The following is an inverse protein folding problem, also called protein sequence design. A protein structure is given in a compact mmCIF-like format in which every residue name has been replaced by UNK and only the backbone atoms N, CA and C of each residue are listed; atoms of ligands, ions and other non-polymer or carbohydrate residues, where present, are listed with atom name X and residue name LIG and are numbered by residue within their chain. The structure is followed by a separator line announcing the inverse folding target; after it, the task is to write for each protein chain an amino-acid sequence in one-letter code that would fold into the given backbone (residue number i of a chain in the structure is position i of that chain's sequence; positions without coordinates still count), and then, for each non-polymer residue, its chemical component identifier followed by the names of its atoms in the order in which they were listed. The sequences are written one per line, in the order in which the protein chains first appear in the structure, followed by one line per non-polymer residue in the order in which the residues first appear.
data_IF_194057832720
#
_entry.id   IF_194057832720
#
_cell.length_a   1.000
_cell.length_b   1.000
_cell.length_c   1.000
_cell.angle_alpha   90.00
_cell.angle_beta   90.00
_cell.angle_gamma   90.00
#
_symmetry.space_group_name_H-M   'P 1'
#
loop_
_entity.id
_entity.type
_entity.pdbx_description
1 polymer ?
#
# COMPACT_ATOMS: atom_id res chain seq x y z
N UNK A 1 -40.10 37.08 11.26
CA UNK A 1 -40.16 36.80 9.81
C UNK A 1 -39.53 35.69 9.53
N UNK A 2 -40.48 34.23 9.73
CA UNK A 2 -39.92 33.47 8.90
C UNK A 2 -39.99 33.01 7.81
N UNK A 3 -38.13 32.67 7.77
CA UNK A 3 -37.65 32.74 6.26
C UNK A 3 -38.54 31.23 5.53
N UNK A 4 -39.06 31.30 4.89
CA UNK A 4 -39.74 30.06 4.19
C UNK A 4 -38.61 29.63 3.18
N UNK A 5 -37.74 28.41 3.71
CA UNK A 5 -36.99 27.56 2.95
C UNK A 5 -37.28 27.28 2.00
N UNK A 6 -37.66 26.99 0.77
CA UNK A 6 -38.17 26.49 -0.70
C UNK A 6 -37.46 25.06 -0.40
N UNK A 7 -38.82 24.53 -0.91
CA UNK A 7 -38.40 23.01 -0.36
C UNK A 7 -37.27 22.57 -1.84
N UNK A 8 -36.52 22.40 -2.12
CA UNK A 8 -35.65 22.04 -3.02
C UNK A 8 -35.95 20.15 -3.42
N UNK A 9 -36.53 19.55 -3.59
CA UNK A 9 -36.60 18.39 -4.58
C UNK A 9 -35.11 17.52 -4.06
N UNK A 10 -35.94 16.95 -3.15
CA UNK A 10 -34.49 15.75 -2.62
C UNK A 10 -33.59 15.84 -3.39
N UNK A 11 -32.43 15.59 -3.61
CA UNK A 11 -31.62 14.96 -4.50
C UNK A 11 -31.57 13.01 -4.46
N UNK A 12 -32.16 12.38 -4.44
CA UNK A 12 -31.87 10.90 -4.82
C UNK A 12 -31.12 10.40 -5.89
N UNK A 13 -30.37 9.47 -5.34
CA UNK A 13 -29.03 8.83 -6.37
C UNK A 13 -29.72 7.29 -6.09
N UNK A 14 -29.76 6.49 -7.78
CA UNK A 14 -30.27 5.45 -7.57
C UNK A 14 -28.63 4.49 -7.80
N UNK A 15 -29.02 3.55 -6.77
CA UNK A 15 -27.45 2.74 -6.76
C UNK A 15 -27.71 1.37 -7.05
N UNK A 16 -26.85 0.59 -6.81
CA UNK A 16 -27.27 -1.34 -7.17
C UNK A 16 -28.89 -1.80 -6.75
N UNK A 17 -29.39 -2.61 -7.17
CA UNK A 17 -30.49 -3.47 -6.33
C UNK A 17 -30.36 -4.59 -5.88
N UNK A 18 -30.94 -4.62 -5.01
CA UNK A 18 -31.17 -6.32 -4.15
C UNK A 18 -32.31 -6.59 -3.74
N UNK A 19 -32.25 -7.81 -4.48
CA UNK A 19 -33.32 -8.74 -4.28
C UNK A 19 -34.02 -7.92 -5.35
N UNK A 20 -33.91 -7.70 -6.80
CA UNK A 20 -34.69 -6.74 -7.52
C UNK A 20 -35.77 -5.16 -6.67
N UNK A 21 -35.31 -5.26 -5.52
CA UNK A 21 -35.69 -4.04 -5.51
C UNK A 21 -34.42 -2.62 -5.93
N UNK A 22 -34.58 -1.72 -6.33
CA UNK A 22 -34.09 -0.58 -6.59
C UNK A 22 -33.67 0.37 -5.01
N UNK A 23 -31.87 0.39 -4.77
CA UNK A 23 -31.77 1.03 -3.73
C UNK A 23 -31.75 2.67 -3.91
N UNK A 24 -32.34 3.69 -2.87
CA UNK A 24 -32.29 4.88 -3.88
C UNK A 24 -31.59 5.61 -1.94
N UNK A 25 -30.58 6.19 -2.34
CA UNK A 25 -29.72 7.30 -1.20
C UNK A 25 -30.13 8.70 -1.68
N UNK A 26 -31.06 9.24 -0.15
CA UNK A 26 -31.43 10.71 -0.42
C UNK A 26 -30.85 11.42 1.14
N UNK A 27 -30.07 12.93 0.47
CA UNK A 27 -29.99 13.49 1.99
C UNK A 27 -31.22 14.43 2.27
N UNK A 28 -32.02 13.42 2.99
CA UNK A 28 -33.19 14.29 3.32
C UNK A 28 -33.64 14.21 5.20
N UNK A 29 -32.27 13.85 6.11
CA UNK A 29 -31.94 14.47 7.44
C UNK A 29 -32.78 13.48 8.28
N UNK A 30 -33.80 12.77 7.94
CA UNK A 30 -34.47 12.07 9.64
C UNK A 30 -34.20 10.98 9.61
N UNK A 31 -33.12 10.10 8.97
CA UNK A 31 -33.01 9.00 10.02
C UNK A 31 -31.68 8.71 9.37
N UNK A 32 -31.03 9.35 10.23
CA UNK A 32 -29.33 8.71 10.43
C UNK A 32 -28.58 7.73 11.02
N UNK A 33 -27.97 6.52 10.02
CA UNK A 33 -27.41 5.55 10.49
C UNK A 33 -25.76 6.09 9.99
N UNK A 34 -24.91 6.08 11.16
CA UNK A 34 -23.59 5.87 11.51
C UNK A 34 -22.96 6.06 10.48
N UNK A 35 -23.18 4.28 9.68
CA UNK A 35 -22.75 3.74 8.75
C UNK A 35 -23.37 3.84 7.19
N UNK A 36 -24.23 4.65 6.87
CA UNK A 36 -24.93 5.12 5.98
C UNK A 36 -24.00 4.94 4.22
N UNK A 37 -22.53 5.73 4.80
CA UNK A 37 -21.39 6.22 4.22
C UNK A 37 -21.26 4.93 3.16
N UNK A 38 -21.36 4.05 3.86
CA UNK A 38 -21.18 2.48 3.15
C UNK A 38 -21.56 1.97 1.92
N UNK A 39 -22.80 2.58 1.31
CA UNK A 39 -23.49 2.20 0.56
C UNK A 39 -22.58 2.91 -0.75
N UNK A 40 -22.13 4.15 -0.60
CA UNK A 40 -20.88 4.81 -1.71
C UNK A 40 -20.46 4.26 -1.94
N UNK A 41 -19.61 3.31 -1.11
CA UNK A 41 -18.24 2.24 -0.89
C UNK A 41 -18.71 1.19 -1.46
N UNK A 42 -20.12 0.42 -1.61
CA UNK A 42 -20.69 -0.45 -2.35
C UNK A 42 -21.01 -0.60 -4.12
N UNK A 43 -21.39 1.21 -4.04
CA UNK A 43 -21.76 1.21 -5.40
C UNK A 43 -20.21 1.38 -6.20
N UNK A 44 -19.19 1.97 -5.87
CA UNK A 44 -17.69 2.02 -6.09
C UNK A 44 -17.10 0.05 -6.24
N UNK A 45 -17.41 -0.97 -5.50
CA UNK A 45 -17.73 -1.69 -5.66
C UNK A 45 -17.90 -2.65 -6.46
N UNK A 46 -19.47 -2.32 -6.83
CA UNK A 46 -20.28 -2.37 -7.82
C UNK A 46 -19.45 -2.01 -9.09
N UNK A 47 -18.89 -0.92 -8.88
CA UNK A 47 -18.36 -0.47 -10.24
C UNK A 47 -16.91 -1.60 -10.93
N UNK A 48 -16.73 -1.23 -9.84
CA UNK A 48 -15.04 -2.28 -9.79
C UNK A 48 -15.06 -3.32 -9.87
N UNK A 49 -15.83 -4.01 -9.01
CA UNK A 49 -15.94 -5.57 -8.87
C UNK A 49 -14.61 -6.51 -7.91
N UNK A 50 -14.11 -5.58 -7.40
CA UNK A 50 -12.81 -5.95 -6.56
C UNK A 50 -13.10 -7.25 -5.80
N UNK A 51 -14.16 -6.91 -4.82
CA UNK A 51 -14.24 -8.32 -4.08
C UNK A 51 -14.46 -9.01 -4.24
N UNK A 52 -15.14 -9.12 -5.51
CA UNK A 52 -16.18 -10.80 -6.43
C UNK A 52 -14.55 -11.42 -6.54
N UNK A 53 -13.93 -10.73 -7.23
CA UNK A 53 -12.41 -10.79 -7.92
C UNK A 53 -11.93 -11.65 -6.84
N UNK A 54 -11.34 -10.71 -5.79
CA UNK A 54 -10.77 -11.41 -4.66
C UNK A 54 -11.43 -12.47 -4.21
N UNK A 55 -12.36 -12.94 -4.04
CA UNK A 55 -13.61 -14.38 -3.60
C UNK A 55 -13.06 -15.28 -4.82
N UNK A 56 -13.01 -14.66 -6.07
CA UNK A 56 -13.25 -16.12 -6.85
C UNK A 56 -11.51 -16.35 -6.85
N UNK A 57 -10.49 -15.58 -6.28
CA UNK A 57 -9.07 -16.49 -5.62
C UNK A 57 -8.59 -17.44 -4.67
N UNK A 58 -10.34 -17.19 -4.10
CA UNK A 58 -9.90 -17.98 -2.88
C UNK A 58 -10.63 -19.48 -3.07
N UNK A 59 -10.20 -20.87 -3.05
CA UNK A 59 -10.74 -22.20 -3.14
C UNK A 59 -11.54 -22.32 -1.84
N UNK A 60 -12.58 -22.64 -1.87
CA UNK A 60 -13.89 -22.77 -1.47
C UNK A 60 -13.84 -24.10 -1.45
N UNK A 61 -13.46 -25.00 -0.10
CA UNK A 61 -13.64 -26.42 0.14
C UNK A 61 -14.74 -27.18 1.16
N UNK A 62 -15.33 -25.98 1.54
CA UNK A 62 -16.79 -26.01 1.99
C UNK A 62 -17.89 -26.99 1.25
N UNK A 63 -18.54 -28.22 1.91
CA UNK A 63 -20.14 -28.37 1.11
C UNK A 63 -21.17 -27.64 1.07
N UNK A 64 -21.11 -27.49 -0.44
CA UNK A 64 -21.69 -25.91 -0.79
C UNK A 64 -23.72 -26.40 -0.52
N UNK A 65 -23.95 -27.34 0.24
CA UNK A 65 -25.43 -27.83 0.23
C UNK A 65 -25.32 -27.06 1.41
N UNK A 66 -24.50 -26.69 2.37
CA UNK A 66 -24.78 -26.08 3.87
C UNK A 66 -23.75 -25.10 3.47
N UNK A 67 -23.99 -24.58 2.53
CA UNK A 67 -23.06 -23.21 3.06
C UNK A 67 -24.52 -21.77 3.24
N UNK A 68 -24.50 -21.20 3.99
CA UNK A 68 -25.07 -19.99 4.59
C UNK A 68 -24.74 -18.43 3.65
N UNK A 69 -23.20 -18.72 3.90
CA UNK A 69 -22.47 -16.92 3.72
C UNK A 69 -21.55 -17.65 3.06
N UNK A 70 -21.10 -16.86 1.53
CA UNK A 70 -20.70 -17.46 0.60
C UNK A 70 -19.10 -16.54 0.88
N UNK A 71 -18.27 -16.79 0.23
CA UNK A 71 -16.83 -16.08 0.40
C UNK A 71 -17.06 -15.00 -0.11
N UNK A 72 -17.26 -14.36 -1.10
CA UNK A 72 -17.89 -12.85 -1.51
C UNK A 72 -18.81 -12.57 -0.28
N UNK A 73 -19.42 -12.82 0.06
CA UNK A 73 -20.73 -12.36 0.87
C UNK A 73 -19.54 -12.36 2.21
N UNK A 74 -19.32 -12.70 2.73
CA UNK A 74 -17.90 -13.06 4.04
C UNK A 74 -16.87 -11.96 3.66
N UNK A 75 -16.24 -11.86 2.64
CA UNK A 75 -15.13 -10.81 2.00
C UNK A 75 -15.82 -9.57 2.22
N UNK A 76 -16.83 -9.28 1.77
CA UNK A 76 -18.08 -8.14 1.43
C UNK A 76 -18.64 -7.77 3.07
N UNK A 77 -18.78 -8.04 3.80
CA UNK A 77 -19.07 -8.23 5.11
C UNK A 77 -17.67 -7.75 5.68
N UNK A 78 -16.42 -8.33 5.61
CA UNK A 78 -15.22 -8.37 6.41
C UNK A 78 -14.94 -6.81 6.17
N UNK A 79 -14.62 -6.19 5.04
CA UNK A 79 -14.03 -5.19 3.91
C UNK A 79 -14.69 -4.05 4.24
N UNK A 80 -16.41 -3.63 4.58
CA UNK A 80 -17.06 -3.24 4.82
C UNK A 80 -16.61 -2.84 5.86
N UNK A 81 -16.58 -3.95 6.84
CA UNK A 81 -16.56 -3.48 8.60
C UNK A 81 -15.20 -2.89 8.38
N UNK A 82 -14.32 -3.23 7.98
CA UNK A 82 -12.69 -2.37 7.98
C UNK A 82 -12.53 -0.80 8.21
N UNK A 83 -13.64 -1.26 6.28
CA UNK A 83 -13.99 0.54 5.90
C UNK A 83 -14.60 1.18 7.35
N UNK A 84 -15.55 0.82 7.44
CA UNK A 84 -16.42 1.61 8.46
C UNK A 84 -15.32 1.46 9.91
N UNK A 85 -14.20 1.04 10.45
CA UNK A 85 -13.15 1.01 11.25
C UNK A 85 -13.87 0.19 12.26
N UNK A 86 -14.69 -0.96 12.07
CA UNK A 86 -14.83 -2.43 12.92
C UNK A 86 -13.80 -3.10 12.50
N UNK A 87 -12.68 -3.16 13.05
CA UNK A 87 -11.24 -4.17 12.88
C UNK A 87 -11.36 -4.97 13.42
N UNK A 88 -11.84 -5.60 14.56
CA UNK A 88 -11.81 -6.87 15.38
C UNK A 88 -13.07 -7.77 14.84
N UNK A 89 -12.61 -8.66 14.78
CA UNK A 89 -13.46 -10.00 14.09
C UNK A 89 -14.47 -10.04 15.04
N UNK A 90 -14.82 -9.95 16.25
CA UNK A 90 -15.86 -9.35 17.15
C UNK A 90 -17.07 -8.48 16.68
N UNK A 91 -16.55 -7.71 16.28
CA UNK A 91 -17.46 -6.73 16.05
C UNK A 91 -18.64 -7.30 14.32
N UNK A 92 -18.53 -8.95 14.00
CA UNK A 92 -19.52 -9.33 13.05
C UNK A 92 -20.43 -9.43 14.27
N UNK A 93 -20.23 -10.30 15.49
CA UNK A 93 -21.87 -10.85 16.09
C UNK A 93 -23.10 -9.40 16.58
N UNK A 94 -22.09 -7.91 16.72
CA UNK A 94 -22.67 -7.32 16.34
C UNK A 94 -23.81 -6.36 15.16
N UNK A 95 -22.82 -6.51 14.25
CA UNK A 95 -22.95 -6.11 12.89
C UNK A 95 -23.59 -6.50 12.12
N UNK A 96 -23.53 -8.09 12.34
CA UNK A 96 -24.43 -9.26 11.71
C UNK A 96 -25.80 -8.87 11.10
N UNK A 97 -26.61 -8.41 11.97
CA UNK A 97 -27.96 -7.72 11.69
C UNK A 97 -28.30 -6.34 11.49
N UNK A 98 -26.96 -5.71 11.24
CA UNK A 98 -27.47 -4.28 10.77
C UNK A 98 -27.81 -4.04 9.17
N UNK A 99 -28.81 -3.43 9.24
CA UNK A 99 -29.46 -2.83 8.12
C UNK A 99 -28.47 -2.85 7.24
N UNK A 100 -27.44 -1.53 6.81
CA UNK A 100 -26.44 -1.18 5.78
C UNK A 100 -25.63 -2.21 5.56
N UNK A 101 -24.84 -3.21 6.78
CA UNK A 101 -24.10 -3.94 6.14
C UNK A 101 -24.82 -5.26 5.84
N UNK A 102 -26.50 -5.97 5.95
CA UNK A 102 -26.73 -6.19 5.06
C UNK A 102 -27.25 -5.96 3.44
N UNK A 103 -27.56 -4.72 3.52
CA UNK A 103 -27.89 -4.03 2.24
C UNK A 103 -26.39 -4.01 1.24
N UNK A 104 -25.38 -3.86 2.23
CA UNK A 104 -23.87 -3.70 1.16
C UNK A 104 -23.21 -4.91 0.80
N UNK A 105 -23.66 -6.30 1.89
CA UNK A 105 -23.62 -7.89 1.39
C UNK A 105 -24.83 -7.97 0.34
N UNK A 106 -25.68 -7.68 -0.45
CA UNK A 106 -26.46 -8.30 -1.06
C UNK A 106 -27.90 -8.70 -0.15
N UNK A 107 -28.69 -8.16 1.03
CA UNK A 107 -29.38 -8.84 1.34
C UNK A 107 -30.42 -8.62 1.96
N UNK A 108 -31.65 -8.39 1.77
CA UNK A 108 -32.61 -7.44 2.35
C UNK A 108 -32.32 -6.97 3.96
N UNK A 109 -32.37 -5.63 3.75
CA UNK A 109 -32.00 -5.08 5.37
C UNK A 109 -33.14 -5.56 6.14
N UNK A 110 -33.97 -5.29 6.44
CA UNK A 110 -35.22 -6.21 7.55
C UNK A 110 -35.27 -7.26 7.46
N UNK A 111 -35.45 -8.49 6.22
CA UNK A 111 -36.13 -9.47 6.29
C UNK A 111 -35.19 -10.66 5.78
N UNK A 112 -33.86 -9.95 5.46
CA UNK A 112 -33.02 -11.18 5.28
C UNK A 112 -32.02 -11.46 6.26
N UNK A 113 -31.79 -12.44 6.27
CA UNK A 113 -31.06 -13.50 7.12
C UNK A 113 -29.80 -12.62 7.07
N UNK A 114 -29.33 -13.46 9.24
CA UNK A 114 -28.12 -12.22 9.41
C UNK A 114 -27.25 -12.70 8.58
N UNK A 115 -25.98 -12.00 8.67
CA UNK A 115 -24.95 -12.16 8.08
C UNK A 115 -23.75 -13.00 8.98
N UNK A 116 -22.08 -13.11 8.21
CA UNK A 116 -21.81 -14.21 9.33
C UNK A 116 -21.45 -13.94 10.43
N UNK A 117 -21.40 -14.48 11.44
CA UNK A 117 -21.08 -14.57 13.04
C UNK A 117 -18.85 -14.67 13.13
N UNK A 118 -19.01 -14.22 14.05
CA UNK A 118 -17.61 -14.07 14.56
C UNK A 118 -16.97 -15.38 14.38
N UNK A 119 -17.08 -16.45 14.88
CA UNK A 119 -16.77 -17.91 14.32
C UNK A 119 -16.99 -18.28 13.19
N UNK A 120 -17.40 -17.61 12.34
CA UNK A 120 -17.52 -18.18 10.80
C UNK A 120 -16.79 -17.33 9.77
N UNK A 121 -16.26 -16.14 10.59
CA UNK A 121 -15.37 -15.33 9.98
C UNK A 121 -14.15 -15.49 10.48
N UNK A 122 -13.81 -16.08 11.52
CA UNK A 122 -12.60 -16.94 12.11
C UNK A 122 -12.29 -18.04 11.15
N UNK A 123 -13.29 -18.74 10.85
CA UNK A 123 -12.43 -19.74 9.70
C UNK A 123 -12.46 -19.63 8.83
N UNK A 124 -13.16 -18.39 8.31
CA UNK A 124 -12.87 -18.21 6.40
C UNK A 124 -11.64 -17.39 6.32
N UNK A 125 -11.25 -16.31 7.61
CA UNK A 125 -9.76 -15.90 7.72
C UNK A 125 -8.31 -16.84 7.75
N UNK A 126 -9.06 -18.19 8.67
CA UNK A 126 -8.19 -19.22 9.23
C UNK A 126 -7.52 -20.47 7.66
N UNK A 127 -8.87 -20.27 6.56
CA UNK A 127 -9.12 -21.43 5.55
C UNK A 127 -8.16 -20.86 4.57
N UNK A 128 -7.80 -19.56 4.08
CA UNK A 128 -6.66 -18.97 3.48
C UNK A 128 -5.80 -19.55 3.24
N UNK A 129 -5.64 -20.24 2.56
CA UNK A 129 -3.86 -21.06 2.13
C UNK A 129 -2.64 -20.10 0.92
N UNK A 130 -1.65 -20.05 1.28
CA UNK A 130 -0.53 -19.25 0.59
C UNK A 130 -0.66 -19.23 -0.97
N UNK A 131 -1.11 -20.05 -1.48
CA UNK A 131 -1.71 -20.21 -3.45
C UNK A 131 -3.01 -19.03 -3.22
N UNK A 132 -3.96 -19.41 -2.55
CA UNK A 132 -5.02 -18.48 -2.37
C UNK A 132 -4.39 -16.95 -2.49
N UNK A 133 -3.46 -16.48 -1.36
CA UNK A 133 -2.87 -15.19 -1.27
C UNK A 133 -1.93 -15.11 -2.40
N UNK A 134 -1.04 -15.99 -3.17
CA UNK A 134 -0.43 -15.32 -4.04
C UNK A 134 -1.37 -14.88 -5.26
N UNK A 135 -2.27 -15.84 -5.77
CA UNK A 135 -3.73 -15.08 -6.39
C UNK A 135 -4.43 -14.25 -6.48
N UNK A 136 -4.61 -13.72 -5.25
CA UNK A 136 -5.22 -12.51 -4.39
C UNK A 136 -4.46 -10.98 -5.04
N UNK A 137 -2.52 -11.21 -4.62
CA UNK A 137 -1.60 -10.79 -4.73
C UNK A 137 -1.30 -10.06 -6.54
N UNK A 138 -1.47 -11.77 -7.22
CA UNK A 138 -1.70 -11.17 -8.47
C UNK A 138 -3.15 -10.39 -9.17
N UNK A 139 -4.60 -10.76 -8.55
CA UNK A 139 -5.16 -10.11 -8.44
C UNK A 139 -5.39 -8.12 -8.37
N UNK A 140 -4.33 -8.34 -7.10
CA UNK A 140 -4.39 -6.57 -7.00
C UNK A 140 -3.62 -5.99 -8.11
N UNK A 141 -2.38 -6.97 -8.66
CA UNK A 141 -1.96 -6.05 -9.80
C UNK A 141 -2.50 -5.83 -11.42
N UNK A 142 -2.95 -7.45 -11.73
CA UNK A 142 -4.24 -6.65 -12.30
C UNK A 142 -5.22 -5.72 -12.20
N UNK A 143 -5.74 -5.86 -11.39
CA UNK A 143 -6.96 -4.30 -11.01
C UNK A 143 -5.66 -3.12 -11.61
N UNK A 144 -4.88 -3.01 -11.21
CA UNK A 144 -3.94 -1.83 -11.24
C UNK A 144 -3.78 -1.89 -12.72
N UNK A 145 -2.86 -2.60 -13.83
CA UNK A 145 -2.48 -2.90 -14.93
C UNK A 145 -4.41 -2.63 -15.68
N UNK A 146 -5.63 -3.19 -15.56
CA UNK A 146 -6.56 -2.42 -15.99
C UNK A 146 -6.91 -1.28 -16.01
N UNK A 147 -6.56 -0.84 -14.79
CA UNK A 147 -6.78 1.31 -14.63
C UNK A 147 -6.20 1.95 -15.45
N UNK A 148 -5.36 1.74 -16.39
CA UNK A 148 -5.09 2.25 -17.29
C UNK A 148 -5.39 1.68 -19.09
N UNK A 149 -6.14 2.85 -19.51
CA UNK A 149 -6.51 2.76 -21.17
C UNK A 149 -5.74 2.10 -21.72
N UNK A 150 -4.55 2.33 -21.89
CA UNK A 150 -3.35 1.89 -22.63
C UNK A 150 -2.18 1.69 -22.02
N UNK A 151 -1.18 1.09 -22.83
CA UNK A 151 0.18 0.66 -22.17
C UNK A 151 1.34 2.08 -21.78
N UNK A 152 1.44 2.37 -20.67
CA UNK A 152 1.97 3.65 -19.96
C UNK A 152 4.06 3.31 -20.89
N UNK A 153 3.81 4.68 -21.44
CA UNK A 153 5.42 4.90 -21.79
C UNK A 153 6.38 4.61 -20.55
N UNK A 154 6.10 4.76 -19.26
CA UNK A 154 6.84 4.67 -18.30
C UNK A 154 6.03 4.45 -16.91
N UNK A 155 6.25 3.69 -16.16
CA UNK A 155 5.83 3.04 -14.54
C UNK A 155 6.62 3.14 -13.75
N UNK A 156 6.85 3.82 -12.51
CA UNK A 156 7.81 3.87 -11.65
C UNK A 156 7.23 2.85 -9.75
N UNK A 157 7.84 1.81 -9.87
CA UNK A 157 7.58 0.42 -8.68
C UNK A 157 8.23 1.99 -7.23
N UNK A 158 7.19 2.41 -6.41
CA UNK A 158 7.90 3.23 -5.05
C UNK A 158 7.50 1.65 -4.49
N UNK A 159 8.35 1.57 -3.76
CA UNK A 159 8.79 0.60 -2.93
C UNK A 159 9.33 0.91 -1.23
N UNK A 160 8.64 0.37 -0.24
CA UNK A 160 8.63 1.10 0.92
C UNK A 160 8.37 -0.49 1.72
N UNK A 161 8.77 -0.74 3.07
CA UNK A 161 8.65 -1.28 4.41
C UNK A 161 8.03 -0.37 5.25
N UNK A 162 6.71 -0.64 5.92
CA UNK A 162 6.38 0.13 7.03
C UNK A 162 6.29 -0.97 8.14
N UNK A 163 6.61 -0.58 9.24
CA UNK A 163 6.08 -1.34 10.67
C UNK A 163 5.02 -1.30 11.02
N UNK A 164 3.71 -2.40 11.66
CA UNK A 164 2.89 -2.62 11.89
C UNK A 164 3.13 -3.33 12.86
N UNK A 165 2.75 -2.61 14.48
CA UNK A 165 2.84 -3.34 15.59
C UNK A 165 1.91 -4.17 15.64
N UNK A 166 1.69 -5.23 16.46
CA UNK A 166 1.06 -6.29 17.41
C UNK A 166 0.49 -6.08 18.51
N UNK A 167 -0.60 -6.98 18.82
CA UNK A 167 -0.96 -6.92 20.08
C UNK A 167 -1.42 -8.02 20.50
N UNK A 168 -0.50 -9.03 20.86
CA UNK A 168 -0.66 -10.13 20.96
C UNK A 168 0.07 -11.67 20.74
N UNK A 169 -0.39 -12.78 20.50
CA UNK A 169 0.34 -14.10 20.34
C UNK A 169 0.04 -14.10 18.27
N UNK A 170 0.50 -13.70 17.63
CA UNK A 170 -0.22 -13.86 16.13
C UNK A 170 1.18 -14.44 15.65
N UNK A 171 0.45 -15.42 14.21
CA UNK A 171 1.45 -15.90 13.69
C UNK A 171 2.50 -15.26 13.25
N UNK A 172 3.92 -15.86 13.20
CA UNK A 172 4.99 -14.59 12.68
C UNK A 172 5.09 -13.07 12.88
N UNK A 173 4.27 -12.55 14.08
CA UNK A 173 4.44 -11.75 14.73
C UNK A 173 6.16 -11.60 15.41
N UNK A 174 6.97 -11.25 15.11
CA UNK A 174 8.82 -11.04 15.33
C UNK A 174 8.87 -10.06 16.21
N UNK A 175 9.64 -10.03 16.99
CA UNK A 175 10.83 -8.78 17.76
C UNK A 175 11.05 -7.88 16.34
N UNK A 176 11.11 -7.14 16.49
CA UNK A 176 11.71 -6.23 15.27
C UNK A 176 12.63 -5.12 16.03
N UNK A 177 14.05 -5.25 16.07
CA UNK A 177 14.84 -4.82 17.15
C UNK A 177 15.12 -3.54 16.87
N UNK A 178 15.04 -2.64 15.68
CA UNK A 178 14.64 -1.66 14.87
C UNK A 178 13.82 -0.77 15.61
N UNK A 179 12.99 -0.93 15.63
CA UNK A 179 11.36 -0.88 16.22
C UNK A 179 11.65 -0.93 17.96
N UNK A 180 11.92 -2.00 18.29
CA UNK A 180 12.01 -2.35 19.67
C UNK A 180 10.25 -2.61 19.91
N UNK A 181 9.36 -3.48 18.95
CA UNK A 181 8.27 -4.28 19.47
C UNK A 181 8.36 -5.04 18.60
N UNK A 182 7.07 -6.11 18.45
CA UNK A 182 6.91 -7.13 17.91
C UNK A 182 5.89 -6.34 16.75
N UNK A 183 5.94 -7.02 15.60
CA UNK A 183 5.28 -6.08 14.12
C UNK A 183 5.30 -7.02 13.21
N UNK A 184 4.45 -7.10 11.93
CA UNK A 184 4.45 -7.54 10.48
C UNK A 184 5.66 -6.20 10.05
N UNK A 185 5.94 -6.39 9.11
CA UNK A 185 6.73 -5.35 7.94
C UNK A 185 5.88 -5.03 6.64
N UNK A 186 4.82 -5.12 6.15
CA UNK A 186 4.19 -5.12 5.02
C UNK A 186 5.06 -4.47 4.34
N UNK A 187 5.10 -5.04 2.99
CA UNK A 187 6.10 -4.16 1.75
C UNK A 187 4.79 -3.60 1.05
N UNK A 188 4.68 -2.29 1.12
CA UNK A 188 3.69 -1.36 -0.18
C UNK A 188 4.51 -1.26 -1.44
N UNK A 189 3.37 -1.59 -2.60
CA UNK A 189 4.59 -0.81 -3.87
C UNK A 189 3.25 -0.38 -4.42
N UNK A 190 3.69 1.53 -4.66
CA UNK A 190 3.00 2.18 -5.28
C UNK A 190 3.18 2.37 -6.86
N UNK A 191 2.50 2.49 -7.68
CA UNK A 191 3.05 3.41 -8.75
C UNK A 191 3.37 4.98 -8.60
N UNK A 192 4.35 5.42 -8.60
CA UNK A 192 5.10 6.78 -8.09
C UNK A 192 4.50 7.80 -9.30
N UNK A 193 3.72 7.98 -10.13
CA UNK A 193 3.33 8.87 -10.81
C UNK A 193 2.01 9.48 -11.01
N UNK A 194 1.57 8.38 -10.80
CA UNK A 194 0.13 8.54 -10.16
C UNK A 194 -0.72 7.96 -8.86
N UNK A 195 0.04 7.84 -8.25
CA UNK A 195 0.00 7.22 -6.75
C UNK A 195 -1.34 5.89 -7.01
N UNK A 196 -1.42 5.19 -7.54
CA UNK A 196 -2.04 4.21 -7.36
C UNK A 196 -1.55 3.14 -6.52
N UNK A 197 -2.32 2.05 -6.45
CA UNK A 197 -1.41 1.34 -5.27
C UNK A 197 -1.41 -0.20 -6.50
N UNK A 198 -0.51 -0.66 -6.51
CA UNK A 198 0.19 -2.00 -7.07
C UNK A 198 -0.09 -2.69 -6.16
N UNK A 199 0.51 -3.20 -5.04
CA UNK A 199 0.01 -4.80 -4.12
C UNK A 199 0.82 -4.12 -2.81
N UNK A 200 0.19 -5.09 -1.88
CA UNK A 200 0.94 -4.73 -0.81
C UNK A 200 1.05 -6.46 -0.11
N UNK A 201 2.46 -6.21 0.22
CA UNK A 201 2.63 -7.75 1.16
C UNK A 201 2.90 -7.77 2.69
N UNK A 202 2.38 -8.81 2.61
CA UNK A 202 2.58 -8.90 4.82
C UNK A 202 4.30 -9.50 5.18
N UNK A 203 4.70 -9.00 5.30
CA UNK A 203 5.92 -9.83 5.80
C UNK A 203 6.48 -10.37 7.70
N UNK A 204 6.88 -11.18 7.56
CA UNK A 204 7.33 -10.96 9.47
C UNK A 204 7.84 -9.97 9.48
N UNK A 205 8.07 -9.65 11.02
CA UNK A 205 8.53 -8.64 11.47
C UNK A 205 10.02 -8.36 11.57
N UNK A 206 10.67 -9.40 10.89
CA UNK A 206 12.07 -9.20 11.27
C UNK A 206 12.43 -8.52 9.47
N UNK A 207 13.47 -8.28 9.51
CA UNK A 207 14.08 -7.32 7.63
C UNK A 207 14.02 -8.44 7.11
N UNK A 208 13.09 -8.59 6.17
CA UNK A 208 13.59 -9.29 4.95
C UNK A 208 14.78 -9.39 4.36
N UNK A 209 15.18 -10.26 4.13
CA UNK A 209 16.56 -10.86 2.89
C UNK A 209 16.37 -9.92 1.83
N UNK A 210 17.49 -9.10 1.49
CA UNK A 210 17.51 -8.85 0.19
C UNK A 210 17.22 -9.84 -1.18
N UNK A 211 17.83 -11.10 -0.92
CA UNK A 211 17.56 -12.25 -2.55
C UNK A 211 15.52 -12.10 -2.16
N UNK A 212 14.91 -12.31 -0.97
CA UNK A 212 13.61 -12.59 -1.03
C UNK A 212 12.87 -11.47 -1.71
N UNK A 213 13.23 -10.23 -1.20
CA UNK A 213 12.40 -8.80 -2.11
C UNK A 213 12.25 -8.52 -3.43
N UNK A 214 14.17 -9.27 -3.90
CA UNK A 214 14.87 -9.78 -5.14
C UNK A 214 13.65 -10.25 -5.91
N UNK A 215 13.45 -11.55 -5.73
CA UNK A 215 12.86 -12.39 -6.15
C UNK A 215 11.18 -12.04 -6.08
N UNK A 216 10.56 -11.15 -5.25
CA UNK A 216 8.89 -10.70 -5.41
C UNK A 216 9.48 -9.97 -6.36
N UNK A 217 10.22 -8.84 -6.58
CA UNK A 217 10.36 -7.73 -7.58
C UNK A 217 10.44 -8.06 -8.88
N UNK A 218 11.46 -9.28 -9.14
CA UNK A 218 11.08 -9.85 -10.30
C UNK A 218 10.24 -10.44 -10.76
N UNK A 219 9.28 -11.22 -9.91
CA UNK A 219 8.01 -12.18 -10.40
C UNK A 219 6.94 -10.75 -10.86
N UNK A 220 6.90 -9.66 -10.17
CA UNK A 220 5.92 -8.84 -10.58
C UNK A 220 6.46 -8.05 -11.84
N UNK A 221 7.95 -7.85 -11.83
CA UNK A 221 8.29 -7.12 -13.18
C UNK A 221 8.16 -7.92 -14.24
N UNK A 222 8.08 -9.55 -14.36
CA UNK A 222 7.43 -10.17 -15.51
C UNK A 222 6.11 -10.66 -15.42
N UNK A 223 5.07 -10.37 -14.14
CA UNK A 223 3.86 -10.52 -14.52
C UNK A 223 3.30 -9.13 -15.56
N UNK A 224 3.89 -7.65 -14.99
CA UNK A 224 3.93 -6.72 -15.79
C UNK A 224 4.41 -6.45 -17.35
N UNK A 225 5.05 -7.36 -17.49
CA UNK A 225 5.58 -7.59 -18.81
C UNK A 225 4.93 -8.20 -19.92
N UNK A 226 3.57 -9.07 -19.10
CA UNK A 226 2.91 -9.69 -20.00
C UNK A 226 1.80 -9.09 -20.79
N UNK A 227 1.27 -7.94 -20.04
CA UNK A 227 0.53 -6.68 -20.29
C UNK A 227 1.55 -5.56 -21.00
N UNK A 228 2.18 -5.50 -20.77
CA UNK A 228 3.40 -4.27 -20.98
C UNK A 228 4.63 -4.19 -21.35
N UNK A 229 4.36 -4.97 -22.66
CA UNK A 229 5.96 -5.42 -23.05
C UNK A 229 7.04 -4.23 -23.23
N UNK A 230 6.35 -2.79 -23.60
CA UNK A 230 7.40 -1.99 -24.14
C UNK A 230 7.39 -0.93 -22.86
N UNK A 231 6.97 -0.93 -21.75
CA UNK A 231 7.13 -0.27 -20.78
C UNK A 231 8.23 0.25 -19.93
N UNK A 232 8.64 1.37 -19.95
CA UNK A 232 10.24 1.68 -18.59
C UNK A 232 9.53 1.84 -17.39
N UNK A 233 9.53 0.32 -16.87
CA UNK A 233 9.59 0.07 -15.71
C UNK A 233 11.04 0.22 -14.84
N UNK A 234 10.62 1.28 -14.00
CA UNK A 234 11.65 1.79 -12.69
C UNK A 234 11.23 1.38 -11.50
N UNK A 235 12.58 0.71 -10.68
CA UNK A 235 12.29 0.47 -9.34
C UNK A 235 12.47 1.21 -8.26
N UNK A 236 12.39 1.78 -7.37
CA UNK A 236 12.39 2.66 -6.90
C UNK A 236 12.14 2.66 -5.29
N UNK A 237 13.38 2.68 -4.15
CA UNK A 237 13.09 2.39 -2.85
C UNK A 237 14.77 2.74 -2.45
N UNK A 238 14.81 2.63 -0.73
CA UNK A 238 15.78 2.87 0.15
C UNK A 238 16.76 1.86 -0.22
N UNK A 239 17.60 1.82 0.64
CA UNK A 239 19.17 1.01 0.95
C UNK A 239 18.23 -0.88 0.80
N UNK A 240 17.40 -0.46 1.03
CA UNK A 240 17.12 -1.87 1.44
C UNK A 240 16.89 -2.67 0.52
N UNK A 241 16.67 -1.83 -0.90
CA UNK A 241 16.40 -2.26 -1.95
C UNK A 241 17.32 -2.89 -3.09
N UNK A 242 18.45 -1.87 -2.54
CA UNK A 242 20.01 -2.41 -3.21
C UNK A 242 20.61 -3.49 -3.24
N UNK A 243 20.25 -4.68 -4.31
CA UNK A 243 20.36 -5.88 -4.03
C UNK A 243 21.26 -6.31 -5.49
N UNK A 244 22.61 -6.83 -5.38
CA UNK A 244 23.28 -7.19 -6.49
C UNK A 244 22.81 -7.74 -7.22
N UNK A 245 22.03 -8.78 -7.12
CA UNK A 245 21.48 -10.01 -7.93
C UNK A 245 20.20 -9.30 -8.41
N UNK A 246 19.58 -7.99 -8.05
CA UNK A 246 18.72 -7.51 -8.45
C UNK A 246 19.03 -6.45 -9.45
N UNK A 247 20.17 -5.85 -9.25
CA UNK A 247 20.59 -4.97 -9.82
C UNK A 247 20.80 -5.56 -11.62
N UNK A 248 21.50 -6.42 -11.20
CA UNK A 248 22.08 -7.67 -12.46
C UNK A 248 21.09 -8.02 -13.22
N UNK A 249 20.09 -8.61 -12.40
CA UNK A 249 18.92 -9.20 -13.65
C UNK A 249 18.18 -7.67 -14.02
N UNK A 250 18.28 -6.16 -13.57
CA UNK A 250 17.43 -5.47 -14.34
C UNK A 250 18.36 -5.36 -15.44
N UNK A 251 19.47 -4.80 -15.23
CA UNK A 251 20.50 -5.11 -16.40
C UNK A 251 20.54 -5.68 -17.81
N UNK A 252 20.18 -6.74 -17.41
CA UNK A 252 20.11 -7.86 -18.33
C UNK A 252 18.29 -7.81 -19.08
N UNK A 253 17.69 -7.17 -18.10
CA UNK A 253 16.01 -6.84 -18.43
C UNK A 253 15.62 -5.81 -19.61
N UNK A 254 14.67 -5.74 -20.81
CA UNK A 254 14.67 -4.39 -21.58
C UNK A 254 13.83 -3.55 -20.41
N UNK A 255 14.04 -2.52 -21.30
CA UNK A 255 13.49 -1.34 -20.39
C UNK A 255 13.14 -1.56 -19.50
N UNK A 256 14.47 -2.44 -18.33
CA UNK A 256 14.12 -1.95 -16.56
C UNK A 256 15.01 -1.20 -16.21
N UNK A 257 14.56 -0.22 -15.35
CA UNK A 257 15.99 0.22 -14.51
C UNK A 257 15.15 0.18 -12.97
N UNK A 258 16.30 0.85 -12.12
CA UNK A 258 16.03 1.06 -10.74
C UNK A 258 16.56 2.51 -10.18
N UNK A 259 16.68 2.75 -8.97
CA UNK A 259 17.12 4.11 -8.75
C UNK A 259 17.21 3.87 -6.79
N UNK A 260 18.13 3.54 -6.82
CA UNK A 260 18.09 3.09 -5.16
C UNK A 260 19.12 4.15 -4.10
N UNK A 261 18.20 3.90 -2.92
CA UNK A 261 19.28 4.92 -2.08
C UNK A 261 20.95 3.83 -1.89
N UNK A 262 21.70 4.14 -1.47
CA UNK A 262 23.23 3.62 -0.66
C UNK A 262 23.95 4.34 0.45
N UNK A 263 24.10 3.18 1.44
CA UNK A 263 24.50 3.43 2.78
C UNK A 263 26.01 3.92 2.26
N UNK A 264 26.38 5.44 2.32
CA UNK A 264 27.63 6.05 2.62
C UNK A 264 29.04 5.17 3.25
N UNK A 265 29.62 4.87 3.05
CA UNK A 265 30.84 3.97 3.66
C UNK A 265 32.07 4.97 3.20
N UNK A 266 33.70 4.52 3.29
CA UNK A 266 34.77 4.98 3.41
C UNK A 266 35.05 5.38 2.10
N UNK A 267 34.86 4.55 0.96
CA UNK A 267 35.31 4.36 -0.52
C UNK A 267 34.43 5.59 -1.02
N UNK A 268 32.97 5.34 -1.06
CA UNK A 268 32.19 6.40 -1.39
C UNK A 268 32.69 7.89 -1.25
N UNK A 269 33.00 7.96 -0.13
CA UNK A 269 33.47 9.61 1.05
C UNK A 269 34.74 9.69 -0.05
N UNK A 270 35.71 9.14 -0.37
CA UNK A 270 36.88 9.21 -1.12
C UNK A 270 36.74 9.65 -2.45
N UNK A 271 36.02 8.98 -2.97
CA UNK A 271 35.35 9.35 -4.62
C UNK A 271 34.42 10.69 -4.35
N UNK A 272 34.21 11.02 -3.65
CA UNK A 272 32.68 12.17 -3.64
C UNK A 272 34.08 13.62 -2.74
N UNK A 273 35.10 13.30 -2.52
CA UNK A 273 36.09 14.59 -1.45
C UNK A 273 35.64 15.29 -2.27
N UNK A 274 36.69 15.96 -3.59
CA UNK A 274 36.07 16.79 -4.27
C UNK A 274 35.32 17.93 -4.03
N UNK A 275 33.82 17.11 -4.42
CA UNK A 275 32.22 17.55 -4.15
C UNK A 275 32.32 18.18 -2.89
N UNK A 276 32.31 17.31 -1.86
CA UNK A 276 32.11 17.37 -0.29
C UNK A 276 33.22 18.53 -0.04
N UNK A 277 34.41 18.60 -0.64
CA UNK A 277 35.17 20.18 0.17
C UNK A 277 35.15 21.23 -0.14
N UNK A 278 34.45 21.16 -1.62
CA UNK A 278 34.04 22.44 -2.22
C UNK A 278 32.52 23.26 -1.75
N UNK A 279 31.39 22.15 -1.41
CA UNK A 279 30.51 22.31 -0.61
C UNK A 279 31.04 23.10 0.30
N UNK A 280 31.80 22.54 1.34
CA UNK A 280 32.40 22.73 2.63
C UNK A 280 33.27 24.38 2.68
N UNK A 281 33.57 24.27 1.81
CA UNK A 281 34.52 25.49 1.37
C UNK A 281 33.87 26.90 1.00
N UNK A 282 32.79 26.67 0.75
CA UNK A 282 31.83 27.23 -0.31
C UNK A 282 30.85 28.39 0.96
N UNK A 283 30.79 27.15 1.71
CA UNK A 283 29.49 27.88 3.15
C UNK A 283 30.69 28.46 4.19
N UNK A 284 31.58 27.82 4.28
CA UNK A 284 32.57 28.62 4.84
C UNK A 284 32.81 30.13 4.69
N UNK A 285 32.71 30.21 3.75
CA UNK A 285 32.88 31.68 2.99
C UNK A 285 32.17 32.51 2.90
N UNK A 286 30.82 31.98 2.82
CA UNK A 286 29.47 32.61 2.31
C UNK A 286 28.37 32.59 3.42
N UNK A 287 28.63 31.34 4.12
CA UNK A 287 27.81 31.34 5.83
C UNK A 287 26.49 30.85 5.18
N UNK A 288 26.27 30.70 3.86
CA UNK A 288 24.73 30.21 3.23
C UNK A 288 24.84 28.83 2.98
N UNK A 289 23.50 28.06 2.93
CA UNK A 289 23.10 27.07 2.53
C UNK A 289 23.65 26.29 1.11
N UNK A 290 24.75 25.31 1.13
CA UNK A 290 25.12 25.03 -0.12
C UNK A 290 24.38 23.54 0.01
N UNK A 291 24.08 23.35 -1.61
CA UNK A 291 23.93 22.21 -2.18
C UNK A 291 24.46 21.68 -3.55
N UNK A 292 24.77 20.40 -3.50
CA UNK A 292 25.85 20.10 -4.74
C UNK A 292 25.63 18.44 -4.98
N UNK A 293 25.46 18.19 -6.31
CA UNK A 293 25.34 17.15 -7.05
C UNK A 293 26.75 16.73 -7.76
N UNK A 294 27.05 15.51 -7.71
CA UNK A 294 28.11 14.72 -9.01
C UNK A 294 27.90 13.25 -8.77
N UNK A 295 28.35 12.59 -9.89
CA UNK A 295 27.91 11.22 -10.23
C UNK A 295 29.39 10.51 -10.73
N UNK A 296 29.61 9.53 -10.53
CA UNK A 296 30.69 8.50 -10.73
C UNK A 296 30.79 7.03 -10.80
N UNK A 297 31.42 6.59 -11.04
CA UNK A 297 30.79 5.14 -11.43
C UNK A 297 31.81 4.60 -10.46
N UNK A 298 30.97 3.51 -9.83
CA UNK A 298 31.42 3.16 -8.74
C UNK A 298 31.13 1.57 -8.85
N UNK A 299 32.16 0.67 -8.32
CA UNK A 299 31.64 -0.70 -8.24
C UNK A 299 32.06 -1.83 -6.87
N UNK A 300 31.14 -1.99 -6.22
CA UNK A 300 31.14 -2.74 -5.27
C UNK A 300 31.75 -4.41 -5.25
N UNK A 301 32.23 -4.97 -4.30
CA UNK A 301 32.61 -6.04 -4.51
C UNK A 301 31.93 -7.39 -4.76
N UNK A 302 30.58 -7.10 -4.54
CA UNK A 302 29.33 -7.92 -5.14
C UNK A 302 28.70 -7.61 -6.16
N UNK A 303 29.15 -6.62 -6.75
CA UNK A 303 28.42 -5.92 -8.25
C UNK A 303 29.03 -6.72 -9.40
N UNK A 304 28.21 -7.06 -10.44
CA UNK A 304 28.66 -7.51 -11.50
C UNK A 304 29.65 -6.80 -12.78
N UNK A 305 29.26 -5.30 -12.37
CA UNK A 305 29.92 -4.10 -13.21
C UNK A 305 29.65 -3.32 -12.49
N UNK A 306 30.79 -1.63 -13.03
CA UNK A 306 30.28 -0.51 -12.15
C UNK A 306 29.33 0.10 -12.68
N UNK A 307 28.76 0.82 -11.67
CA UNK A 307 27.36 1.29 -11.70
C UNK A 307 27.40 2.78 -11.21
N UNK A 308 26.57 4.16 -12.02
CA UNK A 308 26.60 4.97 -11.83
C UNK A 308 25.78 5.11 -10.01
N UNK A 309 26.77 5.84 -9.51
CA UNK A 309 26.28 6.75 -7.97
C UNK A 309 26.36 7.80 -8.17
N UNK A 310 25.46 8.55 -7.84
CA UNK A 310 25.29 9.62 -7.66
C UNK A 310 24.88 10.41 -6.05
N UNK A 311 26.13 11.37 -5.39
CA UNK A 311 26.32 11.81 -4.26
C UNK A 311 25.49 13.15 -4.28
N UNK A 312 24.82 13.37 -3.35
CA UNK A 312 24.17 14.33 -2.57
C UNK A 312 24.95 14.99 -1.38
N UNK A 313 25.51 16.28 -1.78
CA UNK A 313 26.31 17.22 -1.00
C UNK A 313 25.55 18.46 -0.23
N UNK A 314 25.02 18.24 1.51
CA UNK A 314 24.16 19.89 1.40
C UNK A 314 25.07 20.27 2.88
N UNK A 315 25.79 21.19 2.90
CA UNK A 315 26.20 21.77 4.04
C UNK A 315 25.31 23.08 4.93
N UNK A 316 24.70 22.96 5.63
CA UNK A 316 24.32 24.05 6.56
C UNK A 316 25.00 24.38 8.33
N UNK A 317 24.35 25.01 8.94
CA UNK A 317 24.38 25.51 9.85
C UNK A 317 24.85 24.32 11.02
N UNK A 318 24.17 23.06 10.43
CA UNK A 318 23.54 21.97 10.99
C UNK A 318 24.36 21.10 10.87
N UNK A 319 25.33 21.49 10.17
CA UNK A 319 26.48 20.17 9.25
C UNK A 319 26.98 19.75 8.35
N UNK A 320 27.39 19.17 7.97
CA UNK A 320 27.63 18.26 6.16
C UNK A 320 26.85 17.08 6.34
N UNK A 321 25.54 16.93 5.21
CA UNK A 321 24.34 15.77 5.16
C UNK A 321 25.13 15.82 3.74
N UNK A 322 25.50 13.91 3.47
CA UNK A 322 25.69 13.11 2.43
C UNK A 322 25.30 11.99 2.14
N UNK A 323 24.10 11.90 0.86
CA UNK A 323 23.47 10.93 0.51
C UNK A 323 23.69 10.54 -0.81
N UNK A 324 24.34 9.25 -0.58
CA UNK A 324 24.46 8.37 -2.03
C UNK A 324 22.55 7.69 -2.80
N UNK A 325 22.94 7.44 -3.86
CA UNK A 325 22.19 6.56 -4.70
C UNK A 325 22.97 5.33 -6.17
N UNK A 326 22.20 4.81 -6.15
CA UNK A 326 22.83 3.77 -7.32
C UNK A 326 21.71 3.61 -8.31
N UNK A 327 21.97 3.75 -9.81
CA UNK A 327 21.12 3.81 -11.01
C UNK A 327 21.74 3.17 -12.35
N UNK A 328 21.01 2.14 -12.87
CA UNK A 328 21.60 1.86 -14.26
C UNK A 328 20.96 3.22 -15.63
N UNK A 329 20.43 4.09 -14.83
CA UNK A 329 19.86 5.26 -15.74
C UNK A 329 20.84 6.34 -16.33
N UNK A 330 22.19 5.53 -17.14
CA UNK A 330 23.18 6.84 -16.85
C UNK A 330 22.98 8.05 -17.47
N UNK A 331 21.74 8.18 -18.69
CA UNK A 331 21.74 9.00 -19.56
C UNK A 331 21.20 10.64 -18.65
N UNK A 332 20.89 9.92 -17.25
CA UNK A 332 19.90 11.44 -16.71
C UNK A 332 21.33 11.96 -15.90
N UNK A 333 21.21 13.61 -15.89
CA UNK A 333 21.86 13.87 -15.08
C UNK A 333 21.95 13.90 -13.53
N UNK A 334 22.80 14.05 -12.37
CA UNK A 334 22.81 13.67 -11.41
C UNK A 334 22.03 14.47 -10.59
N UNK A 335 21.56 15.77 -10.96
CA UNK A 335 20.90 16.80 -10.18
C UNK A 335 19.38 15.99 -10.44
N UNK A 336 18.76 15.84 -11.56
CA UNK A 336 17.65 15.32 -12.27
C UNK A 336 17.51 13.97 -11.19
N UNK A 337 17.95 12.64 -11.38
CA UNK A 337 18.12 11.62 -10.66
C UNK A 337 17.67 11.72 -9.35
N UNK A 338 18.68 13.00 -8.77
CA UNK A 338 18.21 12.64 -7.23
C UNK A 338 17.32 13.50 -7.17
N UNK A 339 17.03 14.65 -7.65
CA UNK A 339 15.92 15.85 -7.55
C UNK A 339 14.32 15.25 -7.65
N UNK A 340 14.10 14.50 -8.94
CA UNK A 340 13.20 14.51 -9.55
C UNK A 340 13.08 12.80 -9.31
N UNK A 341 13.67 12.05 -9.73
CA UNK A 341 13.70 10.96 -9.50
C UNK A 341 13.80 10.22 -8.15
N UNK A 342 14.84 10.20 -7.77
CA UNK A 342 14.61 9.63 -6.21
C UNK A 342 14.00 10.64 -4.98
N UNK A 343 13.93 11.52 -5.00
CA UNK A 343 12.85 12.63 -4.08
C UNK A 343 11.61 12.55 -4.06
N UNK A 344 11.56 12.48 -5.14
CA UNK A 344 10.07 11.97 -5.72
C UNK A 344 9.18 11.20 -4.45
N UNK A 345 10.38 9.93 -4.37
CA UNK A 345 9.22 9.02 -3.47
C UNK A 345 8.83 9.22 -2.24
N UNK A 346 9.36 10.83 -1.31
CA UNK A 346 8.75 11.04 -0.46
C UNK A 346 7.14 11.19 -0.01
N UNK A 347 6.89 11.48 -1.53
CA UNK A 347 5.36 10.99 -1.73
C UNK A 347 4.51 9.45 -1.31
N UNK A 348 5.34 8.62 -1.38
CA UNK A 348 4.56 7.70 -0.79
C UNK A 348 4.92 7.38 0.32
N UNK A 349 5.59 8.16 1.69
CA UNK A 349 5.36 7.99 2.77
C UNK A 349 3.76 8.89 3.49
N UNK A 350 3.77 9.47 2.72
CA UNK A 350 2.11 10.46 2.83
C UNK A 350 1.40 8.83 2.35
N UNK A 351 1.38 8.20 1.52
CA UNK A 351 0.19 7.17 0.66
C UNK A 351 0.32 6.45 1.52
N UNK A 352 1.57 5.84 2.00
CA UNK A 352 1.38 4.90 3.21
C UNK A 352 1.01 5.37 4.90
N UNK A 353 0.74 6.51 4.97
CA UNK A 353 -0.01 7.63 6.20
C UNK A 353 -1.81 7.31 5.43
N UNK A 354 -1.69 8.06 4.49
CA UNK A 354 -3.30 7.35 4.25
C UNK A 354 -3.82 6.11 4.27
N UNK A 355 -3.08 5.15 3.65
CA UNK A 355 -3.22 3.81 3.81
C UNK A 355 -3.21 3.15 5.25
N UNK A 356 -2.99 3.75 5.89
CA UNK A 356 -2.87 3.65 7.62
C UNK A 356 -3.94 4.07 8.29
N UNK A 357 -4.72 5.26 7.84
CA UNK A 357 -5.53 6.30 7.72
C UNK A 357 -7.15 5.84 7.74
N UNK A 358 -7.35 4.78 8.21
CA UNK A 358 -8.84 4.74 7.61
C UNK A 358 -10.32 5.21 8.00
N UNK A 359 -10.00 6.15 9.24
CA UNK A 359 -10.50 6.89 9.97
C UNK A 359 -10.37 8.70 10.11
N UNK A 360 -11.47 9.39 9.55
CA UNK A 360 -11.21 10.79 9.95
C UNK A 360 -10.80 11.32 11.01
N UNK A 361 -9.45 12.45 11.34
CA UNK A 361 -9.20 12.79 12.21
C UNK A 361 -10.69 13.42 13.54
N UNK A 362 -11.36 13.61 13.04
CA UNK A 362 -12.89 13.93 13.79
C UNK A 362 -13.21 13.12 14.71
N UNK A 363 -13.40 11.38 14.18
CA UNK A 363 -13.29 10.41 15.41
C UNK A 363 -12.27 10.28 16.44
N UNK A 364 -11.10 10.43 15.92
CA UNK A 364 -10.13 10.66 16.64
C UNK A 364 -10.36 11.23 18.81
N UNK A 365 -11.00 12.36 18.46
CA UNK A 365 -10.86 13.41 19.06
C UNK A 365 -12.16 13.00 19.93
N UNK A 366 -13.13 12.06 19.94
CA UNK A 366 -14.50 11.03 20.54
C UNK A 366 -13.84 10.33 21.24
N UNK A 367 -12.69 9.61 21.15
CA UNK A 367 -12.10 8.03 21.77
C UNK A 367 -11.25 7.90 21.91
N UNK A 368 -10.40 9.28 22.49
CA UNK A 368 -9.02 9.42 22.72
C UNK A 368 -8.53 8.44 24.39
N UNK A 369 -9.12 8.05 24.38
CA UNK A 369 -9.40 6.94 26.13
C UNK A 369 -8.81 5.14 24.92
N UNK A 370 -9.46 4.87 24.03
CA UNK A 370 -10.24 3.09 24.07
C UNK A 370 -9.37 3.08 22.46
N UNK A 371 -9.43 4.20 21.38
CA UNK A 371 -8.94 4.32 20.32
C UNK A 371 -7.72 3.84 20.17
N UNK A 372 -7.39 4.56 21.02
CA UNK A 372 -5.49 4.82 20.52
C UNK A 372 -4.74 3.31 20.86
N UNK A 373 -5.17 2.51 21.39
CA UNK A 373 -4.93 0.86 21.49
C UNK A 373 -5.11 0.61 20.15
N UNK A 374 -6.50 0.33 19.86
CA UNK A 374 -7.20 -0.17 18.52
C UNK A 374 -6.39 0.45 17.19
N UNK A 375 -6.30 1.18 16.98
CA UNK A 375 -5.65 2.00 15.70
C UNK A 375 -4.26 1.46 14.83
N UNK A 376 -3.42 0.83 16.02
CA UNK A 376 -2.05 0.55 15.41
C UNK A 376 -2.30 -1.20 15.04
N UNK A 377 -3.32 -1.68 14.96
CA UNK A 377 -3.13 -2.73 14.28
C UNK A 377 -4.44 -3.02 13.04
N UNK A 378 -4.38 -1.79 12.73
CA UNK A 378 -5.58 -1.83 11.41
C UNK A 378 -4.88 -2.50 9.49
N UNK A 379 -3.50 -2.47 10.42
CA UNK A 379 -2.73 -3.04 8.82
C UNK A 379 -2.77 -4.24 8.94
N UNK A 380 -2.87 -5.15 10.18
CA UNK A 380 -2.89 -6.44 10.16
C UNK A 380 -4.52 -7.18 10.15
N UNK A 381 -5.12 -6.59 9.64
CA UNK A 381 -6.63 -6.81 9.56
C UNK A 381 -6.56 -7.28 7.86
N UNK A 382 -5.95 -6.25 7.29
CA UNK A 382 -6.18 -6.61 5.72
C UNK A 382 -5.32 -7.94 5.64
N UNK A 383 -4.54 -8.13 6.35
CA UNK A 383 -3.28 -8.95 6.49
C UNK A 383 -4.45 -10.09 7.01
N UNK A 384 -5.18 -10.96 8.25
CA UNK A 384 -5.67 -11.75 8.23
C UNK A 384 -6.40 -12.23 6.90
N UNK A 385 -6.68 -11.66 6.03
CA UNK A 385 -7.01 -12.03 5.06
C UNK A 385 -5.79 -12.42 4.04
N UNK A 386 -4.63 -12.32 4.08
CA UNK A 386 -3.39 -12.81 3.09
C UNK A 386 -2.30 -13.10 3.95
N UNK A 387 -2.21 -13.90 5.31
CA UNK A 387 -1.25 -14.56 6.16
C UNK A 387 -1.72 -15.31 7.42
N UNK A 388 -2.74 -16.61 7.13
CA UNK A 388 -2.61 -17.75 8.39
C UNK A 388 -2.50 -18.88 7.67
#
# INVERSE_FOLDING_TARGET
MIKNYSETTPIVHELFPVSNKQIELSFTGYDISSDGGLLLLREVENQMGLINRISNCITDNRDQRYVDHTIREMLTQRVFQIAAGYEDCNDCDDLRDDMIFKTCAGRLPQTGLSLASQPTMSRLENSIKSQDLYRIGQELVDTFVESYDREPGVIILDCDDTNNNTYGQQGLNLFNQYYHDHCYMPLHIYEGLSGKLITTILKPGRRSKQSDIASLLKKLILHLRKEWANTMIIVRGDSHFTSADFMRWCEEQYNTGYITGVSGHRKLHEMAAVTIQSAEREFKQYGKYVKRYHSFLYQAGSWSQPQKVVVKVEVSAMGTNIRYIVTNLVQFRAKDLYEKGYCARGAMELRIKEHKLIIPAKLYHLFRGKVYHHFRGELVMQNSFFFN
#
